data_IF_592477141846
#
_entry.id   IF_592477141846
#
_cell.length_a   1.000
_cell.length_b   1.000
_cell.length_c   1.000
_cell.angle_alpha   90.00
_cell.angle_beta   90.00
_cell.angle_gamma   90.00
#
_symmetry.space_group_name_H-M   'P 1'
#
loop_
_entity.id
_entity.type
_entity.pdbx_description
1 polymer ?
#
# COMPACT_ATOMS: atom_id res chain seq x y z
N UNK A 1 56.80 -21.93 -13.74
CA UNK A 1 55.89 -23.00 -13.92
C UNK A 1 54.57 -23.24 -13.00
N UNK A 2 54.55 -22.53 -11.82
CA UNK A 2 53.88 -22.98 -10.68
C UNK A 2 52.85 -22.11 -10.41
N UNK A 3 52.79 -20.82 -11.40
CA UNK A 3 51.75 -20.07 -11.30
C UNK A 3 50.45 -20.05 -12.10
N UNK A 4 50.77 -20.79 -13.56
CA UNK A 4 50.14 -20.78 -14.94
C UNK A 4 49.22 -22.26 -14.45
N UNK A 5 49.32 -23.33 -13.25
CA UNK A 5 48.74 -24.06 -13.22
C UNK A 5 47.33 -23.53 -12.17
N UNK A 6 47.47 -22.90 -11.44
CA UNK A 6 46.92 -22.47 -10.83
C UNK A 6 45.67 -21.33 -11.52
N UNK A 7 45.95 -20.68 -11.87
CA UNK A 7 44.98 -19.81 -12.82
C UNK A 7 44.08 -20.61 -14.01
N UNK A 8 44.53 -21.64 -14.32
CA UNK A 8 44.07 -22.54 -15.21
C UNK A 8 43.05 -23.42 -14.60
N UNK A 9 43.47 -23.59 -13.05
CA UNK A 9 42.55 -24.50 -12.91
C UNK A 9 41.21 -23.97 -12.10
N UNK A 10 41.10 -22.22 -12.03
CA UNK A 10 40.36 -21.52 -11.73
C UNK A 10 39.16 -21.27 -12.72
N UNK A 11 39.84 -20.96 -13.98
CA UNK A 11 39.48 -20.86 -15.62
C UNK A 11 38.49 -22.02 -15.95
N UNK A 12 39.13 -23.07 -15.67
CA UNK A 12 38.17 -23.84 -16.05
C UNK A 12 36.89 -24.29 -15.29
N UNK A 13 36.33 -23.75 -14.16
CA UNK A 13 35.28 -23.68 -13.15
C UNK A 13 34.05 -23.04 -14.03
N UNK A 14 34.66 -21.65 -14.48
CA UNK A 14 33.44 -20.77 -15.10
C UNK A 14 33.19 -21.84 -16.51
N UNK A 15 33.67 -22.59 -17.22
CA UNK A 15 33.33 -23.28 -18.65
C UNK A 15 32.34 -24.12 -18.19
N UNK A 16 32.91 -25.03 -16.84
CA UNK A 16 31.73 -26.40 -16.41
C UNK A 16 30.87 -25.98 -15.87
N UNK A 17 30.45 -25.07 -15.25
CA UNK A 17 28.95 -25.12 -14.21
C UNK A 17 28.56 -23.87 -15.39
N UNK A 18 27.96 -23.53 -16.17
CA UNK A 18 27.01 -22.59 -16.47
C UNK A 18 25.99 -22.16 -15.68
N UNK A 19 25.03 -23.28 -15.21
CA UNK A 19 24.05 -23.65 -14.34
C UNK A 19 24.07 -23.40 -13.12
N UNK A 20 25.62 -23.11 -12.51
CA UNK A 20 25.71 -23.17 -11.17
C UNK A 20 25.80 -21.40 -10.76
N UNK A 21 25.61 -20.53 -11.99
CA UNK A 21 26.30 -19.37 -11.93
C UNK A 21 25.06 -18.50 -12.03
N UNK A 22 24.06 -19.35 -12.71
CA UNK A 22 22.66 -19.31 -12.57
C UNK A 22 22.10 -19.44 -11.82
N UNK A 23 22.31 -20.11 -10.65
CA UNK A 23 21.71 -20.52 -9.37
C UNK A 23 22.14 -19.71 -8.33
N UNK A 24 23.13 -19.36 -8.25
CA UNK A 24 24.59 -17.95 -7.48
C UNK A 24 23.83 -16.93 -7.49
N UNK A 25 23.43 -16.49 -9.04
CA UNK A 25 22.93 -14.98 -9.08
C UNK A 25 21.49 -15.26 -9.49
N UNK A 26 20.57 -15.88 -9.86
CA UNK A 26 19.33 -15.85 -9.48
C UNK A 26 18.42 -15.55 -7.80
N UNK A 27 19.18 -15.66 -6.76
CA UNK A 27 18.85 -15.02 -5.66
C UNK A 27 19.30 -13.65 -5.39
N UNK A 28 20.10 -13.10 -6.13
CA UNK A 28 20.27 -11.54 -6.24
C UNK A 28 19.86 -10.80 -7.47
N UNK A 29 19.58 -11.52 -8.82
CA UNK A 29 18.35 -11.06 -9.55
C UNK A 29 17.10 -11.10 -9.09
N UNK A 30 16.99 -11.81 -8.52
CA UNK A 30 15.39 -11.80 -8.01
C UNK A 30 15.16 -11.18 -6.31
N UNK A 31 16.51 -10.37 -5.86
CA UNK A 31 16.48 -9.57 -4.61
C UNK A 31 16.31 -8.36 -5.57
N UNK A 32 17.42 -7.93 -6.63
CA UNK A 32 17.46 -6.69 -7.55
C UNK A 32 15.98 -6.49 -7.78
N UNK A 33 15.27 -7.51 -8.77
CA UNK A 33 14.09 -6.72 -9.04
C UNK A 33 13.56 -7.06 -8.46
N UNK A 34 12.89 -7.37 -6.67
CA UNK A 34 12.28 -7.03 -5.68
C UNK A 34 12.33 -5.55 -4.83
N UNK A 35 13.85 -5.27 -5.07
CA UNK A 35 14.36 -4.20 -4.54
C UNK A 35 13.45 -3.04 -5.61
N UNK A 36 13.35 -3.18 -7.15
CA UNK A 36 13.00 -2.30 -8.04
C UNK A 36 11.52 -2.50 -7.92
N UNK A 37 10.92 -3.78 -8.05
CA UNK A 37 9.34 -3.32 -7.51
C UNK A 37 9.33 -2.75 -6.36
N UNK A 38 9.86 -2.67 -5.46
CA UNK A 38 9.51 -1.77 -3.77
C UNK A 38 9.34 -0.41 -4.08
N UNK A 39 10.75 -0.18 -4.61
CA UNK A 39 10.95 1.30 -5.36
C UNK A 39 9.70 1.78 -5.90
N UNK A 40 9.17 1.12 -7.22
CA UNK A 40 8.28 1.57 -7.93
C UNK A 40 7.02 1.61 -7.38
N UNK A 41 6.98 0.67 -6.63
CA UNK A 41 5.31 1.03 -5.35
C UNK A 41 5.70 2.13 -4.42
N UNK A 42 6.88 2.10 -4.09
CA UNK A 42 7.04 2.88 -3.35
C UNK A 42 6.94 4.74 -4.16
N UNK A 43 7.58 4.85 -4.94
CA UNK A 43 7.12 6.17 -5.66
C UNK A 43 5.29 5.97 -6.70
N UNK A 44 4.76 4.74 -7.03
CA UNK A 44 3.41 4.91 -7.43
C UNK A 44 2.66 5.33 -6.33
N UNK A 45 2.82 4.75 -5.00
CA UNK A 45 2.08 5.43 -3.41
C UNK A 45 2.09 6.71 -3.71
N UNK A 46 3.87 7.44 -3.50
CA UNK A 46 3.59 8.96 -3.34
C UNK A 46 2.75 9.51 -4.73
N UNK A 47 2.37 9.18 -5.81
CA UNK A 47 1.71 9.46 -7.23
C UNK A 47 -0.27 9.03 -6.55
N UNK A 48 -0.19 7.99 -6.66
CA UNK A 48 -1.91 7.38 -6.34
C UNK A 48 -2.24 7.70 -4.82
N UNK A 49 -2.39 8.94 -4.56
CA UNK A 49 -3.53 9.24 -2.96
C UNK A 49 -4.64 8.48 -2.94
N UNK A 50 -4.31 7.18 -2.59
CA UNK A 50 -5.53 6.72 -1.81
C UNK A 50 -4.80 6.15 -0.47
N UNK A 51 -4.44 6.93 0.40
CA UNK A 51 -4.73 7.52 2.05
C UNK A 51 -3.04 7.29 1.95
N UNK A 52 -2.62 7.95 3.07
CA UNK A 52 -1.24 8.17 3.90
C UNK A 52 -0.17 8.81 2.45
N UNK A 53 -0.38 9.78 1.73
CA UNK A 53 0.57 10.44 0.64
C UNK A 53 -0.21 11.77 -0.01
N UNK A 54 -1.24 11.67 -0.26
CA UNK A 54 -1.85 13.22 -0.61
C UNK A 54 -2.82 14.11 -0.03
N UNK A 55 -2.38 14.24 0.97
CA UNK A 55 -2.54 15.59 1.93
C UNK A 55 -1.56 16.19 1.99
N UNK A 56 -1.78 17.65 1.88
CA UNK A 56 -0.02 18.71 1.69
C UNK A 56 0.54 18.05 3.08
N UNK A 57 1.80 18.16 3.22
CA UNK A 57 2.78 18.14 4.36
C UNK A 57 2.36 18.61 5.46
N UNK A 58 1.68 19.79 5.21
CA UNK A 58 1.33 20.63 6.33
C UNK A 58 -0.43 20.46 6.27
N UNK A 59 -0.89 19.77 6.44
CA UNK A 59 -2.49 19.92 6.79
C UNK A 59 -2.94 21.50 6.76
N UNK A 60 -4.48 22.23 5.93
CA UNK A 60 -4.90 23.20 5.70
C UNK A 60 -5.42 23.54 7.44
N UNK A 61 -5.16 24.60 7.74
CA UNK A 61 -5.57 25.27 8.89
C UNK A 61 -6.96 25.19 8.69
N UNK A 62 -7.83 24.77 10.41
CA UNK A 62 -9.05 24.50 10.30
C UNK A 62 -10.04 25.38 9.93
N UNK A 63 -10.87 25.60 9.17
CA UNK A 63 -11.44 26.33 8.90
C UNK A 63 -13.27 25.84 9.17
N UNK A 64 -13.93 26.69 10.01
CA UNK A 64 -14.75 25.81 10.83
C UNK A 64 -16.38 26.08 9.64
N UNK A 65 -16.07 26.68 8.88
CA UNK A 65 -17.23 27.54 7.49
C UNK A 65 -16.90 25.71 6.39
N UNK A 66 -16.03 25.64 6.18
CA UNK A 66 -15.75 25.17 4.74
C UNK A 66 -15.35 23.86 5.24
N UNK A 67 -15.27 23.59 6.32
CA UNK A 67 -15.18 22.22 7.19
C UNK A 67 -16.39 22.09 7.86
N UNK A 68 -17.45 22.27 7.78
CA UNK A 68 -18.67 22.22 8.23
C UNK A 68 -19.39 20.85 7.72
N UNK A 69 -19.27 19.85 8.31
CA UNK A 69 -20.70 19.00 7.91
C UNK A 69 -21.99 18.71 9.16
N UNK A 70 -22.85 18.72 8.31
CA UNK A 70 -24.18 19.10 8.69
C UNK A 70 -24.81 17.96 9.63
N UNK A 71 -25.26 18.33 10.63
CA UNK A 71 -25.75 16.69 11.50
C UNK A 71 -27.72 16.92 11.77
N UNK A 72 -28.10 18.55 10.89
CA UNK A 72 -29.08 18.82 10.58
C UNK A 72 -29.98 18.29 9.47
N UNK A 73 -31.51 18.50 9.55
CA UNK A 73 -32.58 17.88 8.48
C UNK A 73 -32.49 16.76 8.27
N UNK A 74 -31.75 16.57 6.82
CA UNK A 74 -31.92 15.29 6.22
C UNK A 74 -30.72 14.39 6.84
N UNK A 75 -29.87 15.14 7.22
CA UNK A 75 -28.53 14.60 8.27
C UNK A 75 -28.61 14.33 9.75
N UNK A 76 -29.74 14.78 10.15
CA UNK A 76 -30.07 14.42 11.41
C UNK A 76 -29.39 12.81 11.88
N UNK A 77 -29.64 12.94 13.32
CA UNK A 77 -29.13 11.34 13.82
C UNK A 77 -30.67 10.48 13.86
N UNK A 78 -30.34 9.80 13.17
CA UNK A 78 -31.52 8.24 13.36
C UNK A 78 -30.53 6.96 13.65
N UNK A 79 -31.09 6.55 15.12
CA UNK A 79 -30.77 5.66 16.13
C UNK A 79 -30.67 4.06 14.91
N UNK A 80 -29.61 3.03 14.84
CA UNK A 80 -29.53 2.03 14.33
C UNK A 80 -30.42 1.42 15.03
N UNK A 81 -31.35 0.29 14.09
CA UNK A 81 -32.42 -0.87 14.15
C UNK A 81 -31.43 -2.15 14.52
N UNK A 82 -32.42 -3.06 14.18
CA UNK A 82 -31.91 -4.11 14.56
C UNK A 82 -31.40 -5.10 13.05
N UNK A 83 -32.16 -4.33 12.23
CA UNK A 83 -31.73 -4.70 10.36
C UNK A 83 -30.41 -3.78 10.48
N UNK A 84 -30.25 -2.92 10.93
CA UNK A 84 -29.17 -2.44 10.50
C UNK A 84 -27.53 -2.49 11.10
N UNK A 85 -26.88 -2.94 9.81
CA UNK A 85 -25.30 -3.45 10.22
C UNK A 85 -24.34 -2.38 10.45
N UNK A 86 -23.68 -2.55 11.78
CA UNK A 86 -22.33 -1.82 12.75
C UNK A 86 -21.25 -2.40 12.97
N UNK A 87 -20.04 -1.90 12.98
CA UNK A 87 -19.24 -2.58 12.30
C UNK A 87 -17.93 -2.01 13.91
N UNK A 88 -16.70 -1.65 14.05
CA UNK A 88 -15.98 -1.35 15.14
C UNK A 88 -15.52 -0.07 14.83
N UNK A 89 -15.67 0.54 13.39
CA UNK A 89 -15.52 1.61 13.01
C UNK A 89 -16.17 2.86 13.59
N UNK A 90 -16.14 3.61 14.80
CA UNK A 90 -17.02 4.58 15.38
C UNK A 90 -17.48 5.77 14.38
N UNK A 91 -16.70 6.16 13.17
CA UNK A 91 -16.63 6.98 12.37
C UNK A 91 -17.66 6.71 10.82
N UNK A 92 -17.36 5.05 10.53
CA UNK A 92 -18.45 4.94 9.48
C UNK A 92 -19.88 4.91 10.42
N UNK A 93 -19.90 4.56 11.52
CA UNK A 93 -21.32 4.12 12.14
C UNK A 93 -22.06 5.36 11.90
N UNK A 94 -21.22 6.69 12.49
CA UNK A 94 -21.90 7.88 12.97
C UNK A 94 -22.46 8.12 11.10
N UNK A 95 -21.22 8.21 10.16
CA UNK A 95 -21.27 8.46 8.96
C UNK A 95 -23.20 7.60 8.44
N UNK A 96 -23.02 6.59 8.74
CA UNK A 96 -24.34 5.57 8.45
C UNK A 96 -25.66 6.43 9.29
N UNK A 97 -25.09 6.26 10.69
CA UNK A 97 -26.54 6.72 11.52
C UNK A 97 -27.40 8.87 11.30
N UNK A 98 -26.22 9.47 10.33
CA UNK A 98 -26.17 10.86 10.07
C UNK A 98 -26.80 10.55 8.20
N UNK A 99 -26.83 9.67 7.66
CA UNK A 99 -27.43 9.20 6.26
C UNK A 99 -26.85 9.72 5.07
N UNK A 100 -25.15 9.65 5.70
CA UNK A 100 -24.23 9.99 4.46
C UNK A 100 -23.68 8.95 3.94
N UNK A 101 -23.71 7.57 4.31
CA UNK A 101 -23.82 6.40 3.95
C UNK A 101 -25.33 5.78 4.12
N UNK A 102 -25.84 4.77 3.22
CA UNK A 102 -26.76 3.71 3.13
C UNK A 102 -27.06 3.31 4.76
N UNK A 103 -28.24 3.40 5.51
CA UNK A 103 -28.61 3.92 6.58
C UNK A 103 -28.43 2.27 7.17
N UNK A 104 -28.73 1.33 6.26
CA UNK A 104 -28.45 0.34 6.48
C UNK A 104 -27.05 -0.70 6.55
N UNK A 105 -26.48 0.50 6.72
CA UNK A 105 -24.42 -0.17 6.66
C UNK A 105 -24.13 -1.13 5.84
N UNK A 106 -25.00 -0.85 4.41
CA UNK A 106 -23.78 -1.27 2.89
C UNK A 106 -23.81 -0.77 2.25
N UNK A 107 -22.77 -0.43 1.92
CA UNK A 107 -22.07 0.98 0.65
C UNK A 107 -21.48 0.12 -0.18
N UNK A 108 -21.33 0.74 -1.43
CA UNK A 108 -20.44 0.63 -2.45
C UNK A 108 -19.13 1.22 -2.36
N UNK A 109 -17.96 0.61 -2.82
CA UNK A 109 -16.90 1.16 -3.07
C UNK A 109 -16.20 1.94 -4.23
#
# INVERSE_FOLDING_TARGET
MKFLATTALLASNVAAFPYMIDKLVAPLADNARFQKYKREQAEERAVHGTGVGALPLVPPPFDAATQYVSNQGQYAFVAPTASDSRGECPGLNAIANHGYLPHNGHASI
#
